data_IF_483964074556
#
_entry.id   IF_483964074556
#
_cell.length_a   1.000
_cell.length_b   1.000
_cell.length_c   1.000
_cell.angle_alpha   90.00
_cell.angle_beta   90.00
_cell.angle_gamma   90.00
#
_symmetry.space_group_name_H-M   'P 1'
#
loop_
_entity.id
_entity.type
_entity.pdbx_description
1 polymer ?
#
# COMPACT_ATOMS: atom_id res chain seq x y z
N UNK A 1 -26.01 6.88 42.54
CA UNK A 1 -25.61 8.27 42.05
C UNK A 1 -25.46 9.28 43.36
N UNK A 2 -26.17 9.69 44.33
CA UNK A 2 -26.12 10.48 45.40
C UNK A 2 -24.66 10.40 45.93
N UNK A 3 -24.02 9.42 46.55
CA UNK A 3 -22.75 9.37 47.41
C UNK A 3 -21.69 9.63 47.08
N UNK A 4 -21.29 10.30 45.76
CA UNK A 4 -20.13 10.53 45.18
C UNK A 4 -20.00 11.69 45.17
N UNK A 5 -20.86 12.75 45.07
CA UNK A 5 -21.11 14.11 44.59
C UNK A 5 -20.50 14.98 45.96
N UNK A 6 -20.59 14.51 46.99
CA UNK A 6 -20.45 15.43 48.42
C UNK A 6 -19.12 15.14 48.27
N UNK A 7 -17.90 14.50 48.37
CA UNK A 7 -16.65 14.40 47.85
C UNK A 7 -15.85 15.68 47.57
N UNK A 8 -16.21 16.34 46.31
CA UNK A 8 -15.43 16.74 45.43
C UNK A 8 -16.06 18.50 45.38
N UNK A 9 -17.05 19.09 45.98
CA UNK A 9 -17.42 19.90 46.02
C UNK A 9 -18.25 20.81 44.62
N UNK A 10 -18.43 19.36 43.91
CA UNK A 10 -19.09 19.99 42.45
C UNK A 10 -20.60 19.22 42.62
N UNK A 11 -21.48 20.66 41.81
CA UNK A 11 -22.95 20.51 41.35
C UNK A 11 -22.99 19.41 41.25
N UNK A 12 -24.22 18.33 41.22
CA UNK A 12 -24.64 16.83 40.99
C UNK A 12 -25.17 17.13 39.31
N UNK A 13 -25.51 18.24 38.91
CA UNK A 13 -26.12 18.52 37.60
C UNK A 13 -24.67 18.54 36.94
N UNK A 14 -23.68 19.07 37.13
CA UNK A 14 -22.42 19.61 36.18
C UNK A 14 -21.24 17.93 35.83
N UNK A 15 -21.91 17.15 37.14
CA UNK A 15 -21.22 15.72 36.81
C UNK A 15 -21.88 15.30 36.10
N UNK A 16 -23.24 15.32 35.45
CA UNK A 16 -24.11 15.04 35.03
C UNK A 16 -23.93 15.16 33.30
N UNK A 17 -23.43 16.35 32.90
CA UNK A 17 -23.23 17.27 31.92
C UNK A 17 -21.82 16.32 31.34
N UNK A 18 -21.11 16.61 32.13
CA UNK A 18 -19.65 15.65 31.80
C UNK A 18 -19.72 13.84 31.60
N UNK A 19 -20.26 13.39 32.97
CA UNK A 19 -20.59 12.22 32.60
C UNK A 19 -20.94 11.77 30.88
N UNK A 20 -22.10 12.49 30.90
CA UNK A 20 -22.88 12.62 29.16
C UNK A 20 -21.80 12.95 28.25
N UNK A 21 -20.69 14.04 28.26
CA UNK A 21 -19.90 13.81 27.54
C UNK A 21 -18.45 13.34 27.10
N UNK A 22 -18.45 12.38 28.38
CA UNK A 22 -17.12 11.39 27.98
C UNK A 22 -17.98 10.43 27.39
N UNK A 23 -19.21 9.55 27.87
CA UNK A 23 -19.94 8.80 27.03
C UNK A 23 -19.93 8.96 26.09
N UNK A 24 -20.18 10.04 25.14
CA UNK A 24 -20.31 10.72 23.88
C UNK A 24 -19.08 10.91 23.36
N UNK A 25 -18.03 10.89 23.67
CA UNK A 25 -16.79 11.04 23.43
C UNK A 25 -15.90 9.57 22.86
N UNK A 26 -16.51 8.35 24.16
CA UNK A 26 -15.78 7.49 23.94
C UNK A 26 -16.60 6.67 22.91
N UNK A 27 -18.36 7.00 22.49
CA UNK A 27 -18.96 6.25 22.13
C UNK A 27 -18.59 6.50 20.30
N UNK A 28 -18.04 8.08 20.25
CA UNK A 28 -17.70 8.51 18.89
C UNK A 28 -16.17 7.79 18.77
N UNK A 29 -15.58 7.80 19.96
CA UNK A 29 -13.93 7.11 19.31
C UNK A 29 -14.11 5.70 18.53
N UNK A 30 -15.18 5.01 19.99
CA UNK A 30 -15.71 3.32 19.19
C UNK A 30 -15.97 3.42 17.58
N UNK A 31 -17.17 4.06 17.16
CA UNK A 31 -17.54 4.04 15.85
C UNK A 31 -16.58 5.06 15.06
N UNK A 32 -15.61 5.76 15.24
CA UNK A 32 -14.19 5.57 14.38
C UNK A 32 -13.40 4.39 14.11
N UNK A 33 -13.49 4.14 15.80
CA UNK A 33 -12.36 3.01 15.31
C UNK A 33 -12.82 1.57 14.66
N UNK A 34 -14.13 1.37 14.57
CA UNK A 34 -15.09 0.73 13.91
C UNK A 34 -15.49 0.68 12.50
N UNK A 35 -15.40 1.97 12.16
CA UNK A 35 -15.34 2.47 10.78
C UNK A 35 -14.12 2.81 9.87
N UNK A 36 -12.83 2.70 10.91
CA UNK A 36 -11.84 2.33 10.25
C UNK A 36 -11.21 1.16 10.01
N UNK A 37 -11.47 0.13 10.81
CA UNK A 37 -11.21 -1.43 10.93
C UNK A 37 -11.74 -1.85 9.94
N UNK A 38 -13.43 -1.30 9.04
CA UNK A 38 -14.23 -1.61 8.22
C UNK A 38 -13.94 -0.92 6.87
N UNK A 39 -13.10 0.13 7.01
CA UNK A 39 -12.64 0.53 5.75
C UNK A 39 -11.40 -0.54 5.22
N UNK A 40 -11.83 -0.88 4.29
CA UNK A 40 -10.40 -1.55 3.07
C UNK A 40 -8.92 -0.89 3.11
N UNK A 41 -9.29 0.13 3.10
CA UNK A 41 -8.17 0.89 2.24
C UNK A 41 -7.54 1.21 3.09
N UNK A 42 -7.62 0.98 4.94
CA UNK A 42 -6.40 1.60 6.05
C UNK A 42 -5.72 -0.16 6.21
N UNK A 43 -6.56 -1.25 6.30
CA UNK A 43 -6.24 -2.31 6.46
C UNK A 43 -4.61 -2.64 5.82
N UNK A 44 -4.20 -2.20 4.83
CA UNK A 44 -3.10 -2.35 3.98
C UNK A 44 -1.71 -1.38 3.99
N UNK A 45 -2.08 0.11 4.59
CA UNK A 45 -1.35 0.95 4.38
C UNK A 45 -0.46 0.66 5.52
N UNK A 46 0.96 1.08 4.84
CA UNK A 46 2.41 0.50 5.84
C UNK A 46 2.44 1.53 6.95
N UNK A 47 2.92 1.14 8.48
CA UNK A 47 3.38 2.02 9.34
C UNK A 47 4.12 3.02 9.16
N UNK A 48 5.34 3.11 8.32
CA UNK A 48 5.95 4.22 8.35
C UNK A 48 4.98 5.30 6.92
N UNK A 49 5.20 6.43 7.41
CA UNK A 49 4.66 7.76 6.68
C UNK A 49 5.02 7.57 5.78
N UNK A 50 6.21 7.66 5.36
CA UNK A 50 6.89 7.66 3.93
C UNK A 50 6.65 6.71 3.12
N UNK A 51 6.00 5.45 3.11
CA UNK A 51 5.73 4.31 2.40
C UNK A 51 4.27 4.18 2.02
N UNK A 52 3.32 5.46 1.99
CA UNK A 52 1.93 5.46 1.95
C UNK A 52 1.43 5.55 0.87
N UNK A 53 1.09 4.42 0.77
CA UNK A 53 0.53 4.27 -0.82
C UNK A 53 -1.03 5.03 -1.16
N UNK A 54 -0.30 5.52 -2.53
CA UNK A 54 -1.41 6.39 -3.14
C UNK A 54 -2.71 6.02 -3.74
N UNK A 55 -2.44 4.60 -4.18
CA UNK A 55 -3.02 3.52 -4.95
C UNK A 55 -3.10 2.42 -3.74
N UNK A 56 -4.35 2.10 -3.09
CA UNK A 56 -4.67 1.39 -2.15
C UNK A 56 -4.86 -0.14 -2.73
N UNK A 57 -5.35 -0.11 -3.72
CA UNK A 57 -6.53 -1.16 -4.21
C UNK A 57 -4.89 -1.89 -5.02
N UNK A 58 -4.35 -1.08 -6.03
CA UNK A 58 -3.31 -1.21 -7.06
C UNK A 58 -2.08 -2.08 -5.76
N UNK A 59 -2.14 -1.43 -4.45
CA UNK A 59 -1.16 -1.82 -3.92
C UNK A 59 -1.00 -2.72 -3.21
N UNK A 60 -2.11 -3.56 -3.06
CA UNK A 60 -2.66 -4.44 -2.17
C UNK A 60 -2.43 -5.24 -3.29
N UNK A 61 -2.75 -5.86 -4.40
CA UNK A 61 -2.29 -6.41 -5.72
C UNK A 61 -0.66 -6.55 -5.57
N UNK A 62 -0.34 -5.64 -6.01
CA UNK A 62 1.13 -5.61 -5.89
C UNK A 62 1.66 -6.36 -4.31
N UNK A 63 1.61 -6.46 -3.48
CA UNK A 63 1.94 -6.50 -2.28
C UNK A 63 1.75 -8.26 -2.26
N UNK A 64 0.48 -8.78 -2.70
CA UNK A 64 0.07 -10.32 -3.24
C UNK A 64 0.87 -10.67 -4.23
N UNK A 65 1.14 -10.39 -5.40
CA UNK A 65 1.96 -10.94 -6.56
C UNK A 65 3.47 -10.85 -5.93
N UNK A 66 4.26 -9.37 -4.87
CA UNK A 66 5.25 -9.90 -4.13
C UNK A 66 6.01 -11.30 -3.43
N UNK A 67 4.73 -11.60 -2.63
CA UNK A 67 4.19 -12.60 -1.55
C UNK A 67 4.29 -14.14 -2.55
N UNK A 68 3.64 -13.90 -3.67
CA UNK A 68 3.53 -14.69 -4.42
C UNK A 68 4.88 -15.50 -5.61
N UNK A 69 5.72 -14.56 -5.46
CA UNK A 69 6.71 -14.70 -6.44
C UNK A 69 7.74 -14.82 -5.56
N UNK A 70 7.85 -14.27 -4.26
CA UNK A 70 8.84 -14.36 -2.93
C UNK A 70 8.34 -16.25 -2.62
N UNK A 71 7.61 -16.59 -2.52
CA UNK A 71 6.95 -18.17 -1.67
C UNK A 71 7.06 -19.17 -3.20
N UNK A 72 6.94 -18.71 -4.59
CA UNK A 72 7.04 -19.49 -5.53
C UNK A 72 7.56 -18.84 -6.88
N UNK A 73 8.87 -18.93 -6.82
CA UNK A 73 9.89 -18.62 -7.75
C UNK A 73 9.74 -18.39 -9.83
N UNK A 74 9.27 -19.75 -9.73
CA UNK A 74 8.71 -20.21 -10.91
C UNK A 74 7.37 -19.64 -11.80
N UNK A 75 6.44 -19.18 -11.05
CA UNK A 75 5.04 -18.57 -11.38
C UNK A 75 5.96 -17.14 -12.61
N UNK A 76 7.30 -16.62 -11.83
CA UNK A 76 8.17 -15.15 -12.93
C UNK A 76 7.77 -15.51 -14.00
N UNK A 77 7.77 -16.86 -14.94
CA UNK A 77 7.24 -17.29 -16.42
C UNK A 77 5.88 -16.68 -17.20
N UNK A 78 5.04 -16.45 -15.80
CA UNK A 78 3.83 -16.07 -16.18
C UNK A 78 3.30 -14.56 -16.09
N UNK A 79 4.86 -13.79 -15.62
CA UNK A 79 5.03 -12.22 -15.56
C UNK A 79 5.28 -11.34 -16.49
N UNK A 80 5.47 -11.94 -17.70
CA UNK A 80 6.14 -11.26 -18.89
C UNK A 80 5.38 -10.01 -18.95
N UNK A 81 3.88 -9.86 -18.88
CA UNK A 81 3.61 -8.33 -19.60
C UNK A 81 3.67 -7.68 -18.54
N UNK A 82 4.20 -7.96 -17.53
CA UNK A 82 4.18 -6.98 -16.00
C UNK A 82 5.88 -6.56 -15.94
N UNK A 83 5.74 -5.05 -16.21
CA UNK A 83 6.56 -4.56 -16.42
C UNK A 83 6.89 -3.19 -14.84
N UNK A 84 7.83 -3.14 -14.09
CA UNK A 84 8.05 -2.65 -13.14
C UNK A 84 7.54 -1.44 -13.08
N UNK A 85 7.21 -0.67 -14.13
CA UNK A 85 6.78 0.94 -14.23
C UNK A 85 5.56 0.54 -13.60
N UNK A 86 4.30 -0.53 -13.97
CA UNK A 86 3.18 -0.51 -13.80
C UNK A 86 2.96 -0.36 -12.43
N UNK A 87 3.57 -0.38 -11.57
CA UNK A 87 3.49 -0.73 -10.01
C UNK A 87 3.51 0.96 -9.20
N UNK A 88 2.25 1.04 -8.67
CA UNK A 88 1.77 2.36 -7.99
C UNK A 88 2.97 2.86 -6.75
N UNK A 89 3.55 2.03 -6.56
CA UNK A 89 4.18 2.09 -5.18
C UNK A 89 5.74 2.14 -5.42
N UNK A 90 6.56 3.17 -5.17
CA UNK A 90 7.60 3.25 -5.78
C UNK A 90 8.72 1.73 -4.83
N UNK A 91 8.56 1.68 -3.50
CA UNK A 91 8.46 0.59 -2.92
C UNK A 91 8.73 -0.99 -3.28
N UNK A 92 7.35 -0.83 -3.45
CA UNK A 92 7.05 -2.05 -4.00
C UNK A 92 7.74 -2.60 -5.44
N UNK A 93 7.42 -1.89 -6.58
CA UNK A 93 8.14 -1.71 -7.01
C UNK A 93 9.89 -1.76 -7.47
N UNK A 94 10.46 -1.40 -6.17
CA UNK A 94 11.92 -1.72 -5.58
C UNK A 94 12.30 -3.26 -5.30
N UNK A 95 11.04 -3.49 -4.60
CA UNK A 95 11.55 -4.89 -3.70
C UNK A 95 10.73 -5.83 -4.83
N UNK A 96 9.64 -5.75 -5.77
CA UNK A 96 9.39 -6.55 -7.27
C UNK A 96 11.06 -6.28 -7.79
N UNK A 97 11.78 -5.62 -8.23
CA UNK A 97 12.98 -5.81 -9.07
C UNK A 97 13.52 -6.71 -8.65
N UNK A 98 14.04 -6.60 -7.27
CA UNK A 98 14.98 -7.06 -6.48
C UNK A 98 14.68 -8.69 -6.20
N UNK A 99 13.46 -9.18 -6.11
CA UNK A 99 13.03 -10.75 -6.49
C UNK A 99 12.99 -11.11 -7.74
N UNK A 100 12.84 -10.14 -8.37
CA UNK A 100 12.73 -10.53 -10.12
C UNK A 100 14.55 -10.51 -10.43
N UNK A 101 14.98 -9.96 -9.89
CA UNK A 101 16.50 -10.16 -10.26
C UNK A 101 17.38 -11.43 -9.66
N UNK A 102 16.89 -11.82 -9.05
CA UNK A 102 17.50 -13.34 -8.25
C UNK A 102 16.74 -14.41 -8.89
N UNK A 103 15.12 -14.22 -9.29
CA UNK A 103 15.22 -15.48 -10.52
C UNK A 103 15.79 -15.49 -11.56
N UNK A 104 16.13 -14.22 -11.97
CA UNK A 104 16.81 -14.25 -13.68
C UNK A 104 18.10 -14.67 -13.12
N UNK A 105 18.88 -15.13 -12.33
CA UNK A 105 20.18 -15.43 -12.01
C UNK A 105 19.80 -17.12 -11.18
N UNK A 106 18.75 -17.56 -11.53
CA UNK A 106 18.47 -18.73 -11.05
C UNK A 106 18.75 -19.03 -9.43
N UNK A 107 18.38 -17.82 -8.43
CA UNK A 107 18.45 -17.63 -7.15
C UNK A 107 17.27 -17.66 -6.53
N UNK A 108 17.24 -18.22 -5.25
CA UNK A 108 15.45 -18.36 -4.32
C UNK A 108 15.46 -17.12 -4.37
N UNK A 109 14.63 -16.50 -4.05
CA UNK A 109 14.58 -15.12 -3.40
C UNK A 109 14.78 -15.10 -2.15
N UNK A 110 15.93 -14.42 -1.38
CA UNK A 110 15.98 -14.44 0.24
C UNK A 110 15.90 -13.31 0.77
N UNK A 111 15.15 -13.24 1.69
CA UNK A 111 14.66 -11.67 2.94
C UNK A 111 16.53 -11.09 3.22
N UNK A 112 17.38 -12.33 3.28
CA UNK A 112 18.37 -11.18 4.13
C UNK A 112 19.58 -10.93 2.61
N UNK A 113 19.13 -11.24 1.48
CA UNK A 113 19.82 -10.78 0.60
C UNK A 113 19.34 -9.54 -0.30
N UNK A 114 17.71 -9.89 -0.15
CA UNK A 114 16.81 -8.46 -0.68
C UNK A 114 17.04 -7.08 0.63
N UNK A 115 17.09 -8.07 1.95
CA UNK A 115 17.26 -6.84 2.94
C UNK A 115 18.83 -5.92 2.67
N UNK A 116 19.93 -6.28 2.17
CA UNK A 116 20.93 -6.10 2.47
C UNK A 116 20.67 -4.15 0.86
N UNK A 117 19.89 -4.77 0.03
CA UNK A 117 19.40 -3.09 -0.56
C UNK A 117 18.01 -2.03 -0.32
N UNK A 118 17.32 -2.45 0.90
CA UNK A 118 15.98 -2.37 1.80
C UNK A 118 16.92 -1.13 2.91
N UNK A 119 15.48 -0.51 2.77
CA UNK A 119 15.87 0.48 3.86
C UNK A 119 15.21 -0.12 4.94
N UNK A 120 15.16 -0.27 6.39
CA UNK A 120 14.91 -0.46 7.31
C UNK A 120 13.30 -0.51 7.39
N UNK A 121 12.54 0.35 7.14
CA UNK A 121 11.45 0.62 6.64
C UNK A 121 10.97 -0.05 5.83
N UNK A 122 11.19 -0.60 4.79
CA UNK A 122 10.78 -1.41 3.28
C UNK A 122 11.12 -2.20 3.61
N UNK A 123 12.37 -3.30 4.80
CA UNK A 123 12.75 -4.18 5.07
C UNK A 123 11.34 -4.44 5.78
N UNK A 124 10.74 -4.19 6.85
CA UNK A 124 9.45 -4.26 7.85
C UNK A 124 8.45 -4.43 7.13
N UNK A 125 8.20 -3.55 5.50
CA UNK A 125 7.07 -3.98 5.22
C UNK A 125 7.17 -4.99 4.88
N UNK A 126 8.54 -5.41 3.79
CA UNK A 126 8.44 -6.84 3.28
C UNK A 126 7.98 -8.14 4.19
N UNK A 127 8.47 -7.94 5.69
CA UNK A 127 8.14 -9.04 6.24
C UNK A 127 6.59 -8.77 6.58
N UNK A 128 6.58 -7.38 6.55
CA UNK A 128 5.01 -7.54 6.73
C UNK A 128 4.01 -8.47 5.74
N UNK A 129 4.14 -7.82 4.40
CA UNK A 129 3.64 -8.73 3.51
C UNK A 129 3.78 -10.40 3.41
N UNK A 130 5.22 -10.63 3.65
CA UNK A 130 5.16 -12.35 3.69
C UNK A 130 4.63 -13.12 5.00
N UNK A 131 4.24 -12.02 5.98
CA UNK A 131 3.58 -12.46 7.01
C UNK A 131 2.27 -13.31 6.60
N UNK A 132 1.49 -12.36 5.43
CA UNK A 132 0.16 -12.77 5.19
C UNK A 132 -0.33 -13.92 4.69
N UNK A 133 -1.28 -14.63 4.98
CA UNK A 133 -1.39 -16.00 4.29
C UNK A 133 -1.64 -16.13 3.14
N UNK A 134 -0.94 -17.40 2.29
CA UNK A 134 -1.04 -17.70 1.15
C UNK A 134 -1.68 -18.87 0.83
N UNK A 135 -2.62 -18.80 -0.30
CA UNK A 135 -3.16 -19.95 -0.52
C UNK A 135 -2.46 -20.86 -2.02
N UNK A 136 -1.85 -22.00 -1.58
CA UNK A 136 -0.96 -22.43 -2.01
C UNK A 136 -2.42 -22.64 -3.19
N UNK A 137 -3.43 -23.72 -3.24
CA UNK A 137 -4.07 -23.81 -3.92
C UNK A 137 -4.73 -22.49 -4.79
N UNK A 138 -5.12 -22.02 -6.47
CA UNK A 138 -5.00 -20.99 -6.98
C UNK A 138 -4.01 -20.43 -7.39
N UNK A 139 -2.80 -20.45 -6.97
CA UNK A 139 -2.07 -19.09 -6.91
C UNK A 139 -1.61 -18.73 -8.29
N UNK A 140 -1.81 -19.88 -9.56
CA UNK A 140 -1.85 -19.57 -10.71
C UNK A 140 -2.81 -18.39 -10.87
N UNK A 141 -4.08 -18.69 -10.77
CA UNK A 141 -5.15 -17.40 -10.77
C UNK A 141 -4.82 -16.27 -9.83
N UNK A 142 -4.26 -16.33 -8.72
CA UNK A 142 -4.06 -15.55 -7.95
C UNK A 142 -3.42 -14.45 -8.27
N UNK A 143 -2.20 -15.14 -9.16
CA UNK A 143 -1.24 -14.33 -9.93
C UNK A 143 -1.70 -13.01 -10.96
N UNK A 144 -2.63 -13.83 -11.76
CA UNK A 144 -3.30 -13.86 -12.96
C UNK A 144 -4.47 -12.29 -12.48
N UNK A 145 -5.33 -12.26 -11.41
CA UNK A 145 -6.35 -11.55 -10.72
C UNK A 145 -5.53 -10.36 -10.42
N UNK A 146 -4.01 -10.78 -9.56
CA UNK A 146 -3.13 -9.49 -9.02
C UNK A 146 -2.21 -8.44 -10.54
N UNK A 147 -1.91 -9.51 -11.20
CA UNK A 147 -1.14 -8.42 -12.49
C UNK A 147 -2.07 -8.07 -13.14
N UNK A 148 -3.63 -8.00 -13.16
CA UNK A 148 -4.81 -7.64 -14.25
C UNK A 148 -5.72 -6.55 -13.16
N UNK A 149 -5.17 -6.10 -11.76
CA UNK A 149 -5.23 -5.68 -11.11
C UNK A 149 -4.61 -4.19 -11.07
N UNK A 150 -2.94 -4.83 -11.33
CA UNK A 150 -2.45 -3.40 -11.26
C UNK A 150 -2.09 -3.28 -12.50
N UNK A 151 -2.33 -3.71 -13.40
CA UNK A 151 -2.49 -3.31 -15.33
C UNK A 151 -3.63 -2.69 -15.21
N UNK A 152 -4.74 -2.62 -14.59
CA UNK A 152 -6.10 -1.97 -14.72
C UNK A 152 -6.38 -0.58 -14.22
N UNK A 153 -5.12 -0.37 -12.98
CA UNK A 153 -5.20 0.87 -11.46
C UNK A 153 -3.59 1.33 -12.57
N UNK A 154 -2.90 0.94 -13.03
CA UNK A 154 -2.40 1.70 -13.88
C UNK A 154 -2.71 3.04 -15.20
N UNK A 155 -3.62 1.62 -15.95
CA UNK A 155 -4.13 2.42 -17.19
C UNK A 155 -5.07 3.50 -16.58
N UNK A 156 -6.04 3.12 -15.51
CA UNK A 156 -7.07 4.43 -15.36
C UNK A 156 -6.39 5.10 -14.70
N UNK A 157 -4.97 5.44 -14.09
CA UNK A 157 -4.14 6.63 -13.42
C UNK A 157 -3.60 7.34 -15.02
N UNK A 158 -2.84 6.71 -16.09
CA UNK A 158 -2.82 7.55 -17.17
C UNK A 158 -3.87 7.88 -18.03
N UNK A 159 -5.20 7.49 -17.77
CA UNK A 159 -6.12 8.00 -18.30
C UNK A 159 -7.08 9.03 -17.83
N UNK A 160 -6.30 9.08 -16.05
CA UNK A 160 -7.13 10.43 -15.22
C UNK A 160 -6.28 11.78 -15.81
N UNK A 161 -7.16 12.83 -15.41
CA UNK A 161 -7.00 14.46 -15.70
C UNK A 161 -5.39 14.58 -15.37
N UNK A 162 -4.94 14.14 -14.47
CA UNK A 162 -3.69 14.28 -13.81
C UNK A 162 -2.98 13.20 -15.00
N UNK A 163 -2.75 12.10 -15.25
CA UNK A 163 -2.10 11.42 -16.17
C UNK A 163 -1.93 12.17 -17.29
N UNK A 164 -3.09 12.62 -17.75
CA UNK A 164 -3.06 13.31 -19.09
C UNK A 164 -2.46 14.68 -19.24
N UNK A 165 -2.75 15.55 -17.96
CA UNK A 165 -1.19 16.40 -17.95
C UNK A 165 -0.31 16.28 -17.82
N UNK A 166 0.20 15.12 -17.07
CA UNK A 166 1.69 14.82 -17.23
C UNK A 166 1.96 14.58 -18.58
N UNK A 167 1.54 13.27 -19.27
CA UNK A 167 1.58 13.45 -20.31
C UNK A 167 2.01 14.30 -21.06
N UNK A 168 1.15 15.60 -21.55
CA UNK A 168 0.83 16.96 -22.42
C UNK A 168 2.06 17.76 -21.96
N UNK A 169 2.40 17.46 -20.38
CA UNK A 169 3.82 18.35 -19.97
C UNK A 169 5.30 17.45 -21.11
N UNK A 170 5.14 16.16 -20.40
CA UNK A 170 6.05 15.56 -21.48
C UNK A 170 6.75 15.83 -22.60
N UNK A 171 5.27 15.99 -23.52
CA UNK A 171 5.27 16.40 -25.26
C UNK A 171 5.50 17.93 -25.34
N UNK A 172 5.14 18.53 -24.38
CA UNK A 172 5.74 20.27 -24.77
C UNK A 172 7.26 20.46 -24.52
N UNK A 173 7.85 19.45 -22.88
CA UNK A 173 9.05 19.44 -22.68
C UNK A 173 10.08 18.71 -24.27
N UNK A 174 9.61 17.87 -24.77
CA UNK A 174 10.28 17.09 -25.74
C UNK A 174 10.16 17.72 -27.07
N UNK A 175 9.36 18.86 -27.15
CA UNK A 175 9.40 19.79 -28.38
C UNK A 175 10.54 20.94 -28.02
N UNK A 176 10.83 21.02 -27.03
CA UNK A 176 11.58 21.79 -26.46
C UNK A 176 13.02 21.97 -26.71
N UNK A 177 13.62 20.77 -26.98
CA UNK A 177 14.71 20.19 -26.70
C UNK A 177 15.06 20.00 -28.53
N UNK A 178 14.23 19.97 -29.18
CA UNK A 178 14.35 19.64 -31.18
C UNK A 178 14.26 21.31 -31.24
N UNK A 179 14.18 22.02 -30.80
CA UNK A 179 14.20 23.50 -30.89
C UNK A 179 15.79 23.95 -30.66
N UNK A 180 16.68 23.85 -30.08
CA UNK A 180 17.78 24.18 -30.07
C UNK A 180 19.33 22.80 -30.53
N UNK A 181 18.68 22.43 -30.99
CA UNK A 181 19.84 21.76 -31.94
C UNK A 181 19.99 22.11 -33.06
N UNK A 182 19.33 23.24 -33.79
CA UNK A 182 19.35 24.06 -34.94
C UNK A 182 20.49 25.91 -34.76
N UNK A 183 21.69 25.72 -34.55
CA UNK A 183 22.29 26.54 -34.44
C UNK A 183 23.80 26.83 -34.78
#
# INVERSE_FOLDING_TARGET
>A
MQRVAERAGVRPEALAVEVKRIIRRKARTRAREDERKNRPTERIQPKSRELRYENSRSAAAEEGLIRLLYLYPFLYEKCVDLSPEKFSSPCLRKIYELITDEIRREQTPNLSVLGQHLEPDESALLVSILKKPESAEGREKALGDYMQTIISENAARDLSGEGLRNMAELFKNKKGYEADVKK
#
